data_IF_466662429782
#
_entry.id   IF_466662429782
#
_cell.length_a   1.000
_cell.length_b   1.000
_cell.length_c   1.000
_cell.angle_alpha   90.00
_cell.angle_beta   90.00
_cell.angle_gamma   90.00
#
_symmetry.space_group_name_H-M   'P 1'
#
loop_
_entity.id
_entity.type
_entity.pdbx_description
1 polymer ?
#
# COMPACT_ATOMS: atom_id res chain seq x y z
N UNK A 1 -42.83 -10.25 28.50
CA UNK A 1 -41.28 -9.53 28.13
C UNK A 1 -40.34 -10.31 27.37
N UNK A 2 -40.25 -10.16 26.36
CA UNK A 2 -38.84 -10.59 25.31
C UNK A 2 -38.05 -9.44 25.66
N UNK A 3 -36.58 -10.23 25.95
CA UNK A 3 -35.58 -9.80 26.12
C UNK A 3 -35.06 -9.51 24.68
N UNK A 4 -35.32 -8.16 23.86
CA UNK A 4 -34.48 -7.75 22.32
C UNK A 4 -33.09 -7.91 23.05
N UNK A 5 -32.53 -8.97 22.24
CA UNK A 5 -30.64 -8.88 22.30
C UNK A 5 -30.84 -7.87 21.06
N UNK A 6 -30.36 -6.96 20.81
CA UNK A 6 -29.64 -6.56 19.94
C UNK A 6 -28.86 -6.74 19.55
N UNK A 7 -28.49 -7.58 18.38
CA UNK A 7 -27.34 -8.41 17.93
C UNK A 7 -26.81 -7.37 17.53
N UNK A 8 -25.71 -6.93 17.92
CA UNK A 8 -24.74 -5.85 17.39
C UNK A 8 -24.25 -5.90 16.43
N UNK A 9 -24.95 -5.92 14.92
CA UNK A 9 -24.00 -6.20 13.39
C UNK A 9 -23.09 -4.97 13.65
N UNK A 10 -22.03 -5.10 14.29
CA UNK A 10 -20.96 -4.76 13.77
C UNK A 10 -20.59 -4.57 11.93
N UNK A 11 -20.87 -3.66 11.77
CA UNK A 11 -20.72 -3.07 10.22
C UNK A 11 -19.04 -3.34 9.94
N UNK A 12 -18.66 -4.10 9.25
CA UNK A 12 -16.97 -4.17 8.48
C UNK A 12 -16.61 -2.68 8.47
N UNK A 13 -15.83 -2.53 8.69
CA UNK A 13 -14.99 -1.17 8.55
C UNK A 13 -14.01 -1.27 7.96
N UNK A 14 -13.55 0.03 7.02
CA UNK A 14 -12.45 0.47 6.45
C UNK A 14 -11.46 1.54 7.05
N UNK A 15 -10.20 0.48 7.55
CA UNK A 15 -9.34 1.33 7.92
C UNK A 15 -8.04 1.62 7.58
N UNK A 16 -7.53 2.85 7.06
CA UNK A 16 -6.17 3.13 6.81
C UNK A 16 -5.36 3.12 7.57
N UNK A 17 -3.95 2.95 7.10
CA UNK A 17 -2.77 3.67 7.92
C UNK A 17 -1.84 4.27 7.06
N UNK A 18 -1.47 5.23 6.57
CA UNK A 18 -0.92 6.09 5.60
C UNK A 18 0.82 6.94 6.16
N UNK A 19 1.75 6.34 5.74
CA UNK A 19 2.67 6.38 6.36
C UNK A 19 3.51 7.18 5.31
N UNK A 20 4.68 8.05 6.00
CA UNK A 20 5.72 8.24 5.56
C UNK A 20 7.36 8.60 6.16
N UNK A 21 8.19 7.61 5.75
CA UNK A 21 9.68 8.03 6.34
C UNK A 21 10.27 9.46 6.24
N UNK A 22 11.12 9.62 7.44
CA UNK A 22 11.61 11.01 7.05
C UNK A 22 12.71 10.88 5.98
N UNK A 23 13.02 11.81 5.24
CA UNK A 23 13.75 11.98 3.98
C UNK A 23 14.62 12.81 4.39
N UNK A 24 16.02 12.69 3.42
CA UNK A 24 16.61 14.21 3.36
C UNK A 24 16.00 15.24 2.01
N UNK A 25 16.98 16.28 1.69
CA UNK A 25 16.44 17.23 0.47
C UNK A 25 16.29 16.30 -0.67
N UNK A 26 16.52 15.28 -0.84
CA UNK A 26 16.50 14.01 -2.08
C UNK A 26 15.40 13.35 -2.85
N UNK A 27 14.34 13.75 -1.69
CA UNK A 27 12.86 13.21 -1.68
C UNK A 27 12.18 14.56 -0.39
N UNK A 28 11.18 14.71 -1.74
CA UNK A 28 10.09 15.81 -0.29
C UNK A 28 8.98 15.11 -0.76
N UNK A 29 8.50 14.60 -1.57
CA UNK A 29 7.35 14.24 -1.90
C UNK A 29 6.00 13.31 -0.63
N UNK A 30 7.25 12.64 0.28
CA UNK A 30 6.07 11.62 0.88
C UNK A 30 5.31 12.00 1.90
N UNK A 31 5.20 13.54 2.48
CA UNK A 31 4.33 13.95 3.71
C UNK A 31 3.69 14.28 2.55
N UNK A 32 3.08 15.21 1.40
CA UNK A 32 2.40 15.34 0.78
C UNK A 32 1.37 14.51 0.52
N UNK A 33 2.26 13.22 0.12
CA UNK A 33 1.60 12.20 -0.78
C UNK A 33 0.71 11.56 0.09
N UNK A 34 1.21 11.26 1.41
CA UNK A 34 0.77 10.38 2.74
C UNK A 34 -0.43 11.85 2.84
N UNK A 35 -0.74 12.98 2.97
CA UNK A 35 -1.70 13.49 3.05
C UNK A 35 -3.11 13.41 2.01
N UNK A 36 -2.39 13.83 0.44
CA UNK A 36 -3.48 13.55 -0.23
C UNK A 36 -4.17 11.81 0.10
N UNK A 37 -3.47 10.76 -0.08
CA UNK A 37 -3.54 9.49 -0.28
C UNK A 37 -4.84 9.62 1.60
N UNK A 38 -4.13 9.76 2.46
CA UNK A 38 -5.09 9.96 3.73
C UNK A 38 -6.43 10.42 3.59
N UNK A 39 -6.54 11.81 2.63
CA UNK A 39 -7.62 12.41 1.99
C UNK A 39 -8.21 11.90 1.74
N UNK A 40 -8.04 10.90 0.26
CA UNK A 40 -8.96 10.53 -0.23
C UNK A 40 -9.14 9.10 0.40
N UNK A 41 -8.30 8.44 0.71
CA UNK A 41 -9.18 6.72 1.58
C UNK A 41 -10.09 7.28 2.58
N UNK A 42 -10.15 8.48 3.31
CA UNK A 42 -10.93 8.72 4.41
C UNK A 42 -12.20 9.27 3.93
N UNK A 43 -12.62 10.03 2.81
CA UNK A 43 -13.65 10.24 2.09
C UNK A 43 -14.71 9.52 2.17
N UNK A 44 -16.05 9.58 2.39
CA UNK A 44 -16.81 8.72 2.52
C UNK A 44 -17.23 8.57 1.22
N UNK A 45 -17.25 8.99 0.34
CA UNK A 45 -18.04 8.62 -1.19
C UNK A 45 -16.99 8.24 -1.85
N UNK A 46 -15.44 8.22 -1.46
CA UNK A 46 -14.15 7.92 -2.58
C UNK A 46 -13.46 6.24 -1.88
N UNK A 47 -12.91 6.44 -0.39
CA UNK A 47 -12.35 5.62 -0.10
C UNK A 47 -13.09 4.83 1.13
N UNK A 48 -14.22 5.34 1.56
CA UNK A 48 -14.42 5.03 2.96
C UNK A 48 -13.84 4.70 3.92
N UNK A 49 -12.93 4.64 4.41
CA UNK A 49 -11.97 4.60 5.76
C UNK A 49 -12.47 5.32 6.76
N UNK A 50 -12.50 4.72 7.48
CA UNK A 50 -13.30 5.64 9.13
C UNK A 50 -12.11 6.24 9.33
N UNK A 51 -12.44 7.75 9.59
CA UNK A 51 -11.84 8.82 10.05
C UNK A 51 -11.40 8.65 11.63
N UNK A 52 -12.10 7.83 12.30
CA UNK A 52 -11.64 7.41 13.49
C UNK A 52 -10.57 6.34 13.81
N UNK A 53 -10.65 5.57 13.19
CA UNK A 53 -10.27 4.63 12.93
C UNK A 53 -8.79 4.05 12.17
N UNK A 54 -8.63 5.43 11.10
CA UNK A 54 -7.03 5.62 10.55
C UNK A 54 -6.70 6.46 11.20
N UNK A 55 -5.13 6.35 10.66
CA UNK A 55 -4.32 7.12 11.05
C UNK A 55 -3.38 7.63 9.93
N UNK A 56 -2.55 8.77 9.67
CA UNK A 56 -1.61 9.15 8.94
C UNK A 56 -0.53 9.99 9.96
N UNK A 57 0.97 8.92 9.78
CA UNK A 57 2.25 9.45 10.17
C UNK A 57 3.14 9.58 9.34
N UNK A 58 3.23 10.99 9.16
CA UNK A 58 4.19 11.39 8.36
C UNK A 58 5.68 11.69 8.62
N UNK A 59 6.98 11.60 7.96
CA UNK A 59 8.12 11.70 8.80
C UNK A 59 8.99 11.30 9.90
N UNK A 60 8.56 9.66 9.74
CA UNK A 60 8.84 9.18 10.81
C UNK A 60 10.32 8.43 10.31
N UNK A 61 11.30 8.77 11.47
CA UNK A 61 12.64 8.52 11.77
C UNK A 61 12.59 6.66 12.32
N UNK A 62 11.66 6.29 13.33
CA UNK A 62 11.88 5.00 14.10
C UNK A 62 10.55 4.28 13.12
N UNK A 63 11.80 3.37 13.21
CA UNK A 63 10.34 2.01 12.09
C UNK A 63 9.54 1.15 12.92
N UNK A 64 9.69 1.47 14.47
CA UNK A 64 9.12 1.49 15.76
C UNK A 64 7.76 1.77 15.95
N UNK A 65 7.86 3.08 15.77
CA UNK A 65 6.39 3.61 15.58
C UNK A 65 5.71 3.48 15.04
N UNK A 66 6.00 2.89 13.35
CA UNK A 66 5.43 2.28 13.07
C UNK A 66 4.42 0.93 13.49
N UNK A 67 5.61 0.02 13.83
CA UNK A 67 5.11 -1.30 13.82
C UNK A 67 3.93 -1.41 15.43
N UNK A 68 4.51 -0.13 16.45
CA UNK A 68 3.32 0.27 17.12
C UNK A 68 2.07 0.25 16.94
N UNK A 69 1.85 1.35 15.95
CA UNK A 69 0.67 2.10 15.01
C UNK A 69 -0.06 0.72 14.19
N UNK A 70 0.75 -0.21 13.52
CA UNK A 70 -0.02 -0.93 13.01
C UNK A 70 -0.62 -2.19 14.30
N UNK A 71 0.32 -2.30 15.51
CA UNK A 71 -0.36 -3.02 16.60
C UNK A 71 -1.52 -2.38 17.49
N UNK A 72 -1.65 -1.13 17.64
CA UNK A 72 -2.90 -0.37 18.16
C UNK A 72 -4.13 -0.27 17.17
N UNK A 73 -3.52 0.34 16.12
CA UNK A 73 -4.80 0.58 15.21
C UNK A 73 -5.93 -0.78 14.85
N UNK A 74 -5.12 -1.88 14.73
CA UNK A 74 -5.49 -3.57 14.65
C UNK A 74 -5.82 -4.03 15.95
N UNK A 75 -4.94 -4.48 17.00
CA UNK A 75 -5.06 -4.89 18.19
C UNK A 75 -6.30 -4.34 19.15
N UNK A 76 -6.41 -3.13 18.87
CA UNK A 76 -7.68 -2.47 19.57
C UNK A 76 -8.92 -2.98 19.56
N UNK A 77 -9.28 -3.41 18.41
CA UNK A 77 -10.73 -4.13 17.82
C UNK A 77 -11.05 -4.02 16.30
N UNK A 78 -10.19 -5.37 16.15
CA UNK A 78 -10.35 -5.79 14.60
C UNK A 78 -11.31 -6.97 14.71
N UNK A 79 -12.47 -6.53 13.51
CA UNK A 79 -13.07 -7.62 13.14
C UNK A 79 -12.34 -8.47 11.74
N UNK A 80 -13.08 -9.72 11.66
CA UNK A 80 -12.11 -10.67 10.42
C UNK A 80 -12.97 -10.04 9.45
N UNK A 81 -14.33 -9.42 9.59
CA UNK A 81 -14.77 -8.37 7.99
C UNK A 81 -14.34 -7.13 7.67
N UNK A 82 -13.75 -6.70 8.60
CA UNK A 82 -12.25 -5.46 8.47
C UNK A 82 -11.79 -5.59 7.24
N UNK A 83 -11.14 -4.56 7.24
CA UNK A 83 -10.56 -4.06 5.30
C UNK A 83 -9.26 -3.27 5.90
N UNK A 84 -7.96 -3.79 5.82
CA UNK A 84 -6.67 -3.14 6.29
C UNK A 84 -6.28 -2.42 4.99
N UNK A 85 -5.67 -0.92 4.82
CA UNK A 85 -5.11 -0.12 3.62
C UNK A 85 -3.94 0.40 4.28
N UNK A 86 -2.96 -0.50 4.03
CA UNK A 86 -1.20 0.62 4.29
C UNK A 86 -0.82 1.03 3.05
N UNK A 87 -0.80 1.80 3.09
CA UNK A 87 0.05 3.26 2.77
C UNK A 87 1.85 3.45 2.78
N UNK A 88 2.85 3.72 2.40
CA UNK A 88 4.00 3.85 2.48
C UNK A 88 4.97 4.74 1.70
N UNK A 89 5.40 5.52 1.99
CA UNK A 89 6.32 6.73 0.87
C UNK A 89 7.59 6.92 1.29
N UNK A 90 8.79 6.70 0.55
CA UNK A 90 9.94 7.04 1.00
C UNK A 90 11.34 6.17 0.03
N UNK A 91 12.17 5.86 1.29
CA UNK A 91 13.33 4.94 0.58
C UNK A 91 12.97 3.21 0.68
N UNK A 92 13.07 2.42 -0.04
CA UNK A 92 13.19 1.41 -0.29
C UNK A 92 14.49 1.00 -0.89
N UNK A 93 14.97 -0.45 -0.14
CA UNK A 93 16.43 -1.07 -0.68
C UNK A 93 15.92 -2.90 -0.66
N UNK A 94 16.62 -2.97 -1.88
CA UNK A 94 17.12 -4.92 -2.00
C UNK A 94 18.29 -4.95 -0.58
N UNK A 95 18.18 -5.59 0.34
CA UNK A 95 19.54 -6.05 1.54
C UNK A 95 19.31 -7.19 1.53
N UNK A 96 20.19 -8.22 1.14
CA UNK A 96 20.78 -9.54 1.77
C UNK A 96 19.25 -10.23 0.97
N UNK A 97 19.09 -10.29 -0.67
CA UNK A 97 17.87 -10.58 -0.73
C UNK A 97 16.60 -10.26 -0.40
N UNK A 98 15.97 -9.27 0.55
CA UNK A 98 15.14 -8.82 1.02
C UNK A 98 14.35 -7.47 0.49
N UNK A 99 13.91 -7.46 0.62
CA UNK A 99 12.95 -5.66 -0.02
C UNK A 99 12.33 -5.60 1.46
N UNK A 100 12.92 -4.12 1.87
CA UNK A 100 13.36 -3.12 3.57
C UNK A 100 12.88 -2.03 3.60
N UNK A 101 12.07 -1.52 3.73
CA UNK A 101 11.96 -0.09 4.10
C UNK A 101 13.13 0.47 5.05
N UNK A 102 13.24 2.15 4.38
CA UNK A 102 14.12 2.75 5.33
C UNK A 102 13.72 3.65 6.40
N UNK A 103 14.41 4.02 7.47
CA UNK A 103 14.25 4.99 8.47
C UNK A 103 15.19 5.14 8.64
N UNK A 104 15.54 6.70 8.03
CA UNK A 104 17.01 6.72 8.40
C UNK A 104 18.34 5.96 7.81
N UNK A 105 18.97 5.10 8.65
CA UNK A 105 20.18 4.10 8.65
C UNK A 105 19.47 2.78 9.22
N UNK A 106 17.83 2.76 9.26
CA UNK A 106 17.33 1.41 9.59
C UNK A 106 16.56 0.60 8.97
N UNK A 107 16.68 -0.39 9.14
CA UNK A 107 16.02 -1.23 7.95
C UNK A 107 14.94 -2.10 8.67
N UNK A 108 13.79 -1.89 8.12
CA UNK A 108 12.74 -2.96 8.49
C UNK A 108 12.21 -4.05 6.92
N UNK A 109 12.54 -4.88 7.13
CA UNK A 109 12.29 -5.91 6.41
C UNK A 109 10.40 -5.88 6.00
N UNK A 110 10.22 -5.92 4.85
CA UNK A 110 8.92 -5.99 4.88
C UNK A 110 7.92 -7.31 5.15
N UNK A 111 8.82 -8.09 4.71
CA UNK A 111 8.11 -9.15 5.82
C UNK A 111 7.53 -9.32 6.89
N UNK A 112 8.67 -8.59 7.89
CA UNK A 112 8.22 -8.25 8.94
C UNK A 112 6.63 -7.65 9.24
N UNK A 113 6.39 -6.59 8.47
CA UNK A 113 5.29 -5.98 8.52
C UNK A 113 3.89 -6.90 8.09
N UNK A 114 3.97 -7.95 6.80
CA UNK A 114 3.26 -8.89 6.76
C UNK A 114 3.00 -9.80 7.68
N UNK A 115 4.03 -10.23 8.50
CA UNK A 115 4.30 -11.89 9.50
C UNK A 115 3.42 -10.92 11.11
N UNK A 116 3.63 -9.63 11.01
CA UNK A 116 2.78 -8.43 12.14
C UNK A 116 1.47 -8.77 11.68
N UNK A 117 1.05 -8.03 11.18
CA UNK A 117 -0.49 -8.55 10.35
C UNK A 117 -1.00 -10.05 10.35
N UNK A 118 -0.14 -10.75 9.81
CA UNK A 118 -0.85 -12.17 10.35
C UNK A 118 -1.04 -12.65 11.51
N UNK A 119 -0.01 -12.32 12.18
CA UNK A 119 -0.12 -12.63 14.17
C UNK A 119 -1.26 -11.43 14.65
N UNK A 120 -1.67 -10.51 13.77
CA UNK A 120 -3.15 -9.85 14.71
C UNK A 120 -4.48 -10.70 13.75
N UNK A 121 -4.06 -11.41 13.53
CA UNK A 121 -5.69 -11.77 12.81
C UNK A 121 -6.08 -10.79 11.26
N UNK A 122 -5.15 -9.84 10.69
CA UNK A 122 -5.45 -9.73 9.56
C UNK A 122 -5.36 -10.65 8.08
N UNK A 123 -6.67 -10.72 7.55
CA UNK A 123 -6.92 -11.61 6.22
C UNK A 123 -7.68 -10.49 5.14
N UNK A 124 -7.64 -9.51 5.62
CA UNK A 124 -8.08 -8.29 4.61
C UNK A 124 -7.36 -7.38 4.33
N UNK A 125 -6.48 -6.82 3.35
CA UNK A 125 -5.26 -5.99 3.86
C UNK A 125 -5.14 -5.30 1.91
N UNK A 126 -4.42 -4.08 1.78
CA UNK A 126 -4.02 -3.71 0.47
C UNK A 126 -2.63 -2.74 0.99
N UNK A 127 -2.00 -3.33 0.55
CA UNK A 127 -0.28 -2.97 1.27
C UNK A 127 0.18 -2.35 0.46
N UNK A 128 0.33 -1.12 0.26
CA UNK A 128 0.89 0.14 -0.95
C UNK A 128 2.08 0.81 -0.61
N UNK A 129 3.35 -0.05 -1.86
CA UNK A 129 4.42 0.60 -1.57
C UNK A 129 5.27 1.60 -2.65
N UNK A 130 5.42 2.84 -2.08
CA UNK A 130 5.61 3.77 -3.22
C UNK A 130 7.45 4.21 -2.81
N UNK A 131 8.03 3.06 -3.30
CA UNK A 131 9.27 3.04 -2.79
C UNK A 131 10.53 2.92 -3.70
N UNK A 132 11.51 3.23 -4.37
CA UNK A 132 12.26 2.58 -5.21
C UNK A 132 11.99 0.72 -4.79
N UNK A 133 12.69 0.06 -5.82
CA UNK A 133 12.70 -1.15 -5.87
C UNK A 133 11.50 -2.10 -4.98
N UNK A 134 10.53 -1.91 -4.85
CA UNK A 134 9.29 -1.96 -4.37
C UNK A 134 8.19 -3.56 -4.88
N UNK A 135 8.70 -3.31 -6.43
CA UNK A 135 8.76 -4.46 -7.08
C UNK A 135 8.96 -5.94 -6.56
N UNK A 136 10.53 -5.61 -5.64
CA UNK A 136 10.95 -6.91 -4.97
C UNK A 136 10.46 -7.32 -3.70
N UNK A 137 9.62 -6.76 -3.09
CA UNK A 137 8.28 -7.08 -2.61
C UNK A 137 7.23 -8.51 -2.96
N UNK A 138 7.15 -7.94 -4.02
CA UNK A 138 6.25 -9.01 -5.29
C UNK A 138 6.41 -9.84 -5.52
N UNK A 139 8.16 -9.96 -5.93
CA UNK A 139 8.77 -11.08 -6.32
C UNK A 139 8.97 -11.85 -5.00
N UNK A 140 9.27 -11.66 -3.86
CA UNK A 140 9.37 -12.42 -3.40
C UNK A 140 8.00 -13.30 -2.44
N UNK A 141 7.01 -13.12 -3.16
CA UNK A 141 5.54 -13.72 -3.31
C UNK A 141 5.52 -14.57 -3.76
N UNK A 142 5.82 -14.53 -5.26
CA UNK A 142 5.49 -14.92 -6.05
C UNK A 142 6.43 -16.30 -6.87
N UNK A 143 7.35 -16.69 -5.47
CA UNK A 143 8.33 -17.54 -5.45
C UNK A 143 9.25 -17.65 -5.94
N UNK A 144 9.91 -16.37 -5.89
CA UNK A 144 11.85 -16.45 -6.54
C UNK A 144 11.32 -17.15 -8.20
N UNK A 145 12.14 -16.15 -8.82
CA UNK A 145 12.91 -16.56 -10.27
C UNK A 145 13.83 -17.51 -9.77
N UNK A 146 13.84 -18.79 -10.52
CA UNK A 146 14.83 -19.75 -10.10
C UNK A 146 16.08 -19.32 -10.98
N UNK A 147 16.98 -18.64 -10.53
CA UNK A 147 18.03 -18.75 -10.94
C UNK A 147 19.33 -18.39 -9.66
N UNK A 148 20.22 -18.75 -9.59
CA UNK A 148 21.01 -19.24 -8.24
C UNK A 148 22.14 -17.95 -7.74
N UNK A 149 21.56 -16.95 -7.87
CA UNK A 149 22.70 -16.04 -7.78
C UNK A 149 21.22 -14.38 -7.17
N UNK A 150 20.11 -14.35 -7.61
CA UNK A 150 19.05 -13.65 -7.56
C UNK A 150 17.60 -14.12 -6.45
N UNK A 151 17.76 -15.03 -5.87
CA UNK A 151 17.00 -15.35 -4.53
C UNK A 151 16.33 -13.92 -3.72
N UNK A 152 15.69 -13.46 -4.04
CA UNK A 152 14.78 -12.86 -2.58
C UNK A 152 14.23 -14.10 -1.88
N UNK A 153 14.09 -13.72 -0.83
CA UNK A 153 14.09 -14.74 0.20
C UNK A 153 12.28 -14.88 0.19
N UNK A 154 12.07 -15.91 0.07
CA UNK A 154 10.71 -16.33 -0.09
C UNK A 154 9.73 -16.11 0.87
N UNK A 155 8.57 -15.51 0.98
CA UNK A 155 7.57 -15.42 2.05
C UNK A 155 7.03 -17.01 2.17
N UNK A 156 6.66 -17.97 2.51
CA UNK A 156 5.80 -19.01 2.68
C UNK A 156 5.14 -17.97 3.71
N UNK A 157 3.27 -18.44 2.89
CA UNK A 157 2.29 -18.10 3.84
C UNK A 157 2.30 -16.90 3.86
N UNK A 158 1.99 -15.87 2.77
CA UNK A 158 0.56 -15.07 3.41
C UNK A 158 -0.56 -15.35 3.42
N UNK A 159 -1.24 -14.73 4.71
CA UNK A 159 -2.63 -14.64 4.90
C UNK A 159 -3.61 -14.41 3.78
N UNK A 160 -4.42 -15.35 2.83
CA UNK A 160 -5.09 -15.29 1.69
C UNK A 160 -6.36 -14.16 2.09
N UNK A 161 -6.11 -13.31 1.00
CA UNK A 161 -6.58 -11.91 1.01
C UNK A 161 -5.63 -10.55 0.87
N UNK A 162 -4.58 -10.98 1.62
CA UNK A 162 -3.93 -9.76 1.50
C UNK A 162 -3.35 -9.37 0.08
N UNK A 163 -3.40 -8.02 -0.28
CA UNK A 163 -3.03 -7.77 -1.60
C UNK A 163 -1.86 -6.74 -1.96
N UNK A 164 -0.95 -6.67 -2.28
CA UNK A 164 0.74 -5.75 -2.62
C UNK A 164 0.63 -5.33 -3.67
N UNK A 165 0.84 -4.08 -3.81
CA UNK A 165 0.70 -2.87 -4.82
C UNK A 165 1.90 -2.47 -4.43
N UNK A 166 3.33 -2.21 -5.57
CA UNK A 166 4.32 -1.74 -5.64
C UNK A 166 4.29 -0.26 -6.56
N UNK A 167 4.72 0.75 -6.69
CA UNK A 167 4.71 1.64 -7.70
C UNK A 167 5.91 1.25 -8.78
N UNK A 168 7.15 0.48 -8.31
CA UNK A 168 8.22 0.29 -9.60
C UNK A 168 8.18 -0.98 -9.76
N UNK A 169 8.45 -1.96 -10.49
CA UNK A 169 9.34 -3.15 -10.29
C UNK A 169 10.83 -3.05 -9.82
N UNK A 170 11.05 -4.34 -9.39
CA UNK A 170 12.71 -4.98 -8.64
C UNK A 170 13.53 -4.27 -9.28
N UNK A 171 14.01 -3.90 -10.16
CA UNK A 171 15.29 -3.21 -11.12
C UNK A 171 14.68 -1.46 -11.12
N UNK A 172 13.76 -1.16 -10.90
CA UNK A 172 13.23 -0.37 -11.00
C UNK A 172 13.15 1.39 -10.27
N UNK A 173 13.56 1.99 -10.55
CA UNK A 173 13.15 3.50 -9.36
C UNK A 173 12.00 3.96 -9.39
N UNK A 174 11.50 4.80 -8.40
CA UNK A 174 10.48 5.36 -8.07
C UNK A 174 10.80 6.83 -7.91
N UNK A 175 9.89 7.81 -8.83
CA UNK A 175 10.43 8.84 -8.99
C UNK A 175 9.27 9.96 -8.71
N UNK A 176 10.24 11.17 -7.72
CA UNK A 176 9.14 12.04 -7.59
C UNK A 176 9.22 12.99 -9.21
N UNK A 177 8.18 13.87 -9.31
CA UNK A 177 7.74 15.08 -10.38
C UNK A 177 9.19 16.03 -10.13
N UNK A 178 9.45 16.67 -10.95
CA UNK A 178 10.23 17.43 -11.03
C UNK A 178 10.69 18.19 -10.06
N UNK A 179 9.76 19.52 -9.50
CA UNK A 179 9.55 20.16 -8.25
C UNK A 179 9.09 19.62 -6.83
N UNK A 180 9.35 18.06 -7.31
CA UNK A 180 9.46 17.58 -5.41
C UNK A 180 7.63 17.38 -5.16
N UNK A 181 6.81 18.05 -5.87
CA UNK A 181 6.17 18.30 -5.19
C UNK A 181 4.56 16.85 -5.18
N UNK A 182 4.77 15.67 -5.90
CA UNK A 182 4.59 14.48 -5.74
C UNK A 182 5.83 13.16 -6.21
N UNK A 183 5.07 12.14 -5.33
CA UNK A 183 5.74 11.05 -6.46
C UNK A 183 4.84 10.92 -7.90
N UNK A 184 5.22 10.72 -8.52
CA UNK A 184 4.75 10.27 -9.97
C UNK A 184 3.60 8.72 -9.74
N UNK A 185 3.92 7.99 -9.06
CA UNK A 185 2.83 6.86 -8.81
C UNK A 185 2.16 7.56 -7.74
N UNK A 186 1.87 8.03 -6.89
CA UNK A 186 1.03 8.47 -5.84
C UNK A 186 -0.04 9.52 -6.85
N UNK A 187 0.64 10.39 -7.68
CA UNK A 187 -0.02 11.60 -8.16
C UNK A 187 -1.21 10.35 -9.19
N UNK A 188 -0.43 9.63 -10.09
CA UNK A 188 -1.60 8.64 -10.44
C UNK A 188 -2.63 8.26 -10.08
N UNK A 189 -2.19 7.42 -9.12
CA UNK A 189 -2.68 7.00 -7.84
C UNK A 189 -4.33 7.99 -7.47
N UNK A 190 -3.94 8.97 -6.97
CA UNK A 190 -4.69 9.62 -6.69
C UNK A 190 -5.53 10.15 -7.44
N UNK A 191 -4.94 10.49 -8.78
CA UNK A 191 -5.86 11.00 -9.72
C UNK A 191 -6.70 9.81 -10.35
N UNK A 192 -6.28 8.60 -10.59
CA UNK A 192 -7.27 7.08 -10.37
C UNK A 192 -9.15 7.36 -9.19
N UNK A 193 -8.64 7.56 -8.18
CA UNK A 193 -9.45 7.36 -7.32
C UNK A 193 -10.32 8.60 -7.34
N UNK A 194 -9.50 10.00 -7.46
CA UNK A 194 -10.85 11.21 -7.29
C UNK A 194 -11.25 11.06 -8.34
N UNK A 195 -10.96 10.65 -9.86
CA UNK A 195 -11.73 10.27 -11.39
C UNK A 195 -12.45 9.34 -11.24
N UNK A 196 -12.52 8.47 -10.65
CA UNK A 196 -12.80 6.93 -11.00
C UNK A 196 -12.09 6.27 -11.87
N UNK A 197 -10.80 6.34 -12.41
CA UNK A 197 -10.52 5.76 -13.50
C UNK A 197 -10.73 6.28 -14.35
N UNK A 198 -10.94 8.03 -14.45
CA UNK A 198 -11.40 8.58 -15.47
C UNK A 198 -13.36 8.65 -16.05
N UNK A 199 -13.94 8.09 -14.74
CA UNK A 199 -15.40 7.74 -15.24
C UNK A 199 -15.45 6.11 -15.64
N UNK A 200 -14.41 5.82 -16.17
CA UNK A 200 -14.21 4.20 -16.37
C UNK A 200 -15.19 2.94 -15.37
N UNK A 201 -16.14 2.93 -15.58
CA UNK A 201 -16.92 2.06 -14.89
C UNK A 201 -16.69 0.83 -14.78
N UNK A 202 -16.22 0.10 -13.46
CA UNK A 202 -15.92 -1.25 -13.08
C UNK A 202 -17.03 -2.08 -12.88
N UNK A 203 -16.96 -3.33 -12.65
CA UNK A 203 -17.99 -4.31 -12.72
C UNK A 203 -19.21 -3.97 -11.83
N UNK A 204 -18.85 -4.00 -10.51
CA UNK A 204 -18.80 -3.86 -9.15
C UNK A 204 -19.21 -2.24 -8.79
N UNK A 205 -18.17 -1.42 -9.56
CA UNK A 205 -18.16 -0.08 -8.78
C UNK A 205 -17.33 -0.03 -7.61
N UNK A 206 -16.37 -0.76 -7.51
CA UNK A 206 -14.98 -0.65 -7.01
C UNK A 206 -13.72 -0.77 -7.61
N UNK A 207 -12.55 -0.23 -7.13
CA UNK A 207 -11.56 -0.24 -7.80
C UNK A 207 -10.75 -1.17 -7.40
N UNK A 208 -10.23 -1.79 -7.93
CA UNK A 208 -9.20 -2.95 -7.64
C UNK A 208 -7.65 -2.40 -7.71
N UNK A 209 -6.58 -3.62 -6.92
CA UNK A 209 -5.07 -2.74 -7.57
C UNK A 209 -5.32 -3.35 -8.87
N UNK A 210 -5.56 -4.00 -9.60
CA UNK A 210 -5.28 -4.57 -10.56
C UNK A 210 -6.19 -3.47 -11.65
N UNK A 211 -6.61 -2.82 -11.30
CA UNK A 211 -7.60 -1.65 -12.07
C UNK A 211 -6.85 -0.11 -11.79
N UNK A 212 -6.00 -0.31 -10.95
CA UNK A 212 -4.77 0.90 -11.16
C UNK A 212 -4.07 0.49 -11.38
N UNK A 213 -3.36 -0.24 -11.56
CA UNK A 213 -2.03 -1.00 -12.07
C UNK A 213 -2.12 -0.93 -13.59
N UNK A 214 -3.66 -1.05 -14.23
CA UNK A 214 -4.16 -0.58 -15.49
C UNK A 214 -3.68 0.81 -15.80
N UNK A 215 -4.52 1.39 -15.06
CA UNK A 215 -4.75 3.01 -15.19
C UNK A 215 -3.39 3.81 -14.88
N UNK A 216 -2.95 3.52 -14.00
CA UNK A 216 -1.28 4.04 -14.03
C UNK A 216 -0.10 3.91 -15.03
N UNK A 217 -0.29 2.43 -15.36
CA UNK A 217 0.19 1.97 -16.47
C UNK A 217 0.03 2.71 -17.99
N UNK A 218 -1.11 2.58 -18.21
CA UNK A 218 -1.82 3.36 -19.32
C UNK A 218 -1.38 4.26 -19.48
N UNK A 219 -1.27 5.66 -18.49
CA UNK A 219 -0.75 6.93 -18.44
C UNK A 219 0.84 6.80 -18.88
N UNK A 220 1.47 5.88 -17.49
CA UNK A 220 2.83 6.60 -18.09
C UNK A 220 3.47 5.69 -19.54
N UNK A 221 2.37 5.01 -20.15
CA UNK A 221 2.88 4.23 -21.66
C UNK A 221 2.43 5.80 -22.75
N UNK A 222 1.27 5.92 -22.34
CA UNK A 222 0.72 6.77 -23.16
C UNK A 222 0.68 8.45 -23.23
N UNK A 223 0.95 8.91 -22.34
CA UNK A 223 1.38 10.15 -21.73
C UNK A 223 2.36 10.95 -22.27
N UNK A 224 2.71 11.92 -23.07
CA UNK A 224 4.11 12.02 -23.42
C UNK A 224 4.61 13.26 -22.01
N UNK A 225 4.30 13.84 -21.03
CA UNK A 225 4.93 14.25 -19.88
C UNK A 225 5.52 13.13 -18.60
N UNK A 226 5.01 11.85 -18.92
CA UNK A 226 5.30 10.80 -18.66
C UNK A 226 6.52 9.74 -19.12
N UNK A 227 6.94 10.06 -20.33
CA UNK A 227 7.95 9.70 -21.09
C UNK A 227 9.56 9.13 -20.57
N UNK A 228 9.51 10.01 -19.41
CA UNK A 228 11.19 9.83 -19.34
C UNK A 228 11.18 9.48 -17.63
N UNK A 229 9.82 8.57 -17.42
CA UNK A 229 10.03 7.46 -16.24
C UNK A 229 9.94 6.13 -16.42
N UNK A 230 10.62 5.80 -15.92
CA UNK A 230 10.63 4.00 -16.49
C UNK A 230 10.31 3.09 -15.61
N UNK A 231 9.28 4.03 -14.55
CA UNK A 231 8.72 2.88 -13.59
C UNK A 231 7.70 2.48 -14.11
N UNK A 232 7.08 1.06 -13.63
CA UNK A 232 6.24 0.61 -13.95
C UNK A 232 5.25 -0.04 -12.58
N UNK A 233 4.00 0.39 -12.21
CA UNK A 233 3.78 -0.94 -11.19
C UNK A 233 3.33 -2.12 -11.25
N UNK A 234 3.74 -2.29 -9.97
CA UNK A 234 3.11 -4.07 -10.15
C UNK A 234 2.32 -4.63 -8.83
N UNK A 235 1.85 -5.81 -9.02
CA UNK A 235 1.15 -6.02 -7.46
C UNK A 235 1.14 -7.60 -7.53
N UNK A 236 0.83 -7.92 -6.67
CA UNK A 236 0.78 -9.36 -6.38
C UNK A 236 -1.03 -9.52 -5.60
N UNK A 237 -1.85 -10.63 -5.84
CA UNK A 237 -2.75 -11.36 -4.80
C UNK A 237 -2.82 -12.26 -4.93
N UNK A 238 -3.14 -13.02 -3.63
CA UNK A 238 -3.75 -14.74 -3.75
C UNK A 238 -5.02 -14.81 -2.76
N UNK A 239 -6.32 -15.05 -3.42
CA UNK A 239 -6.87 -15.53 -2.88
C UNK A 239 -8.27 -14.63 -2.43
N UNK A 240 -7.84 -13.31 -2.87
CA UNK A 240 -8.63 -11.95 -2.65
C UNK A 240 -10.13 -11.73 -3.21
N UNK A 241 -9.99 -12.57 -4.14
CA UNK A 241 -11.39 -12.22 -5.00
C UNK A 241 -11.46 -10.70 -5.86
N UNK A 242 -12.56 -10.15 -5.70
CA UNK A 242 -12.75 -8.49 -5.63
C UNK A 242 -13.44 -8.16 -4.48
N UNK A 243 -13.10 -9.03 -3.48
CA UNK A 243 -13.49 -8.94 -1.84
C UNK A 243 -12.51 -7.98 -1.05
N UNK A 244 -11.59 -7.46 -1.69
CA UNK A 244 -10.79 -6.28 -1.55
C UNK A 244 -10.70 -5.14 -2.08
N UNK A 245 -10.90 -3.31 -2.08
CA UNK A 245 -10.74 -2.49 -2.97
C UNK A 245 -10.26 -1.54 -2.28
N UNK A 246 -9.83 -0.16 -3.29
CA UNK A 246 -9.06 1.26 -3.01
C UNK A 246 -9.97 1.31 -2.73
#
# INVERSE_FOLDING_TARGET
MKKNEAINQSSSMRIALVTSSLTGDELKAGKRDSTHIYTLLTDNEIGRCSHERSDILTDIEDRNKLQNRICEIIGNNWDVRDQFIFYFSGHGIIRKNRYCLLFGDKLLPFRNIIEDLGALGVNRAILILDTCQSGGAVDALKGGVKGEEDIISYIPDIPKGIAILASSKKNEVSNEISDGSHSVFTSLFCEALATGLNGTSTADGLISVGDLVTFITNKLDNESKYSDFNQRPTYYTEGTGREIWV
#
